data_IF_998442992763
#
_entry.id   IF_998442992763
#
_cell.length_a   1.000
_cell.length_b   1.000
_cell.length_c   1.000
_cell.angle_alpha   90.00
_cell.angle_beta   90.00
_cell.angle_gamma   90.00
#
_symmetry.space_group_name_H-M   'P 1'
#
loop_
_entity.id
_entity.type
_entity.pdbx_description
1 polymer ?
#
# COMPACT_ATOMS: atom_id res chain seq x y z
N UNK A 1 -31.28 26.68 -29.73
CA UNK A 1 -30.37 27.25 -29.48
C UNK A 1 -29.92 26.65 -28.69
N UNK A 2 -28.99 25.70 -28.09
CA UNK A 2 -28.47 25.52 -27.27
C UNK A 2 -26.74 25.29 -27.16
N UNK A 3 -26.47 26.24 -26.23
CA UNK A 3 -24.89 26.88 -26.04
C UNK A 3 -24.29 25.25 -25.56
N UNK A 4 -23.22 24.83 -25.99
CA UNK A 4 -22.78 23.72 -25.58
C UNK A 4 -21.71 24.08 -24.88
N UNK A 5 -21.45 24.46 -23.69
CA UNK A 5 -19.78 24.71 -22.76
C UNK A 5 -19.14 23.62 -23.39
N UNK A 6 -18.24 23.90 -24.63
CA UNK A 6 -17.18 23.66 -24.79
C UNK A 6 -15.96 23.72 -23.69
N UNK A 7 -15.90 22.90 -23.20
CA UNK A 7 -14.54 22.69 -21.80
C UNK A 7 -13.43 22.90 -23.13
N UNK A 8 -13.05 24.03 -22.79
CA UNK A 8 -11.75 24.82 -23.30
C UNK A 8 -10.71 23.45 -22.42
N UNK A 9 -9.65 23.00 -23.29
CA UNK A 9 -8.87 22.09 -22.69
C UNK A 9 -7.42 22.62 -22.37
N UNK A 10 -7.51 22.84 -20.65
CA UNK A 10 -6.38 23.21 -20.34
C UNK A 10 -5.53 22.46 -19.69
N UNK A 11 -3.94 21.93 -20.03
CA UNK A 11 -3.12 21.07 -19.28
C UNK A 11 -2.31 21.19 -18.79
N UNK A 12 -2.05 22.15 -17.76
CA UNK A 12 -0.91 22.17 -16.85
C UNK A 12 -1.16 20.97 -16.20
N UNK A 13 0.17 20.48 -15.76
CA UNK A 13 0.43 18.97 -14.81
C UNK A 13 1.55 19.52 -13.60
N UNK A 14 2.05 19.10 -12.69
CA UNK A 14 2.19 18.84 -11.77
C UNK A 14 3.07 20.31 -11.78
N UNK A 15 3.83 20.49 -12.91
CA UNK A 15 4.76 21.68 -13.68
C UNK A 15 4.09 23.15 -12.95
N UNK A 16 2.78 23.15 -13.09
CA UNK A 16 1.56 24.67 -13.01
C UNK A 16 1.99 24.61 -11.39
N UNK A 17 2.11 23.92 -10.77
CA UNK A 17 2.41 24.21 -8.87
C UNK A 17 3.57 24.44 -8.28
N UNK A 18 4.61 24.49 -9.42
CA UNK A 18 6.56 24.56 -9.00
C UNK A 18 6.43 25.45 -8.93
N UNK A 19 7.29 26.03 -7.46
CA UNK A 19 7.51 27.35 -6.86
C UNK A 19 6.59 28.15 -7.06
N UNK A 20 5.34 27.84 -6.21
CA UNK A 20 4.10 29.15 -6.45
C UNK A 20 5.29 29.55 -4.86
N UNK A 21 4.69 31.08 -5.35
CA UNK A 21 5.35 32.08 -4.59
C UNK A 21 4.35 32.16 -2.87
N UNK A 22 4.33 32.34 -1.78
CA UNK A 22 3.15 32.62 -0.99
C UNK A 22 2.36 33.66 -1.26
N UNK A 23 0.82 33.60 -0.77
CA UNK A 23 0.09 33.97 -1.23
C UNK A 23 -0.28 34.28 -2.44
N UNK A 24 0.69 33.82 -3.44
CA UNK A 24 0.04 33.47 -4.84
C UNK A 24 -0.98 32.35 -4.81
N UNK A 25 -2.18 32.61 -5.75
CA UNK A 25 -3.04 31.60 -5.83
C UNK A 25 -2.91 30.97 -7.16
N UNK A 26 -3.33 29.43 -7.68
CA UNK A 26 -3.81 29.05 -9.21
C UNK A 26 -4.83 28.55 -9.23
N UNK A 27 -5.75 28.52 -10.22
CA UNK A 27 -6.32 27.55 -10.52
C UNK A 27 -6.38 26.19 -11.06
N UNK A 28 -7.32 25.64 -10.38
CA UNK A 28 -7.30 24.05 -10.13
C UNK A 28 -8.60 23.63 -11.42
N UNK A 29 -8.15 22.82 -12.13
CA UNK A 29 -9.30 21.85 -12.90
C UNK A 29 -9.32 20.49 -12.49
N UNK A 30 -10.54 20.26 -12.68
CA UNK A 30 -10.48 18.19 -12.74
C UNK A 30 -10.61 18.03 -13.71
N UNK A 31 -9.12 16.57 -13.76
CA UNK A 31 -9.10 16.25 -15.17
C UNK A 31 -10.17 15.55 -15.43
N UNK A 32 -10.32 14.85 -16.77
CA UNK A 32 -11.41 13.79 -16.99
C UNK A 32 -11.14 12.43 -16.69
N UNK A 33 -9.71 12.15 -15.94
CA UNK A 33 -9.41 10.89 -15.21
C UNK A 33 -9.60 11.13 -13.69
N UNK A 34 -10.57 12.16 -13.26
CA UNK A 34 -10.70 12.43 -12.20
C UNK A 34 -11.58 11.59 -11.25
N UNK A 35 -11.16 10.92 -10.31
CA UNK A 35 -12.34 9.98 -9.53
C UNK A 35 -11.68 9.52 -8.30
N UNK A 36 -12.12 8.48 -7.65
CA UNK A 36 -11.97 8.00 -6.84
C UNK A 36 -10.15 7.13 -6.14
N UNK A 37 -9.61 6.52 -7.32
CA UNK A 37 -8.69 6.17 -7.89
C UNK A 37 -7.79 5.36 -6.50
N UNK A 38 -8.67 4.42 -6.13
CA UNK A 38 -9.09 3.46 -4.53
C UNK A 38 -7.52 2.80 -4.46
N UNK A 39 -6.57 2.60 -6.22
CA UNK A 39 -5.47 1.76 -6.26
C UNK A 39 -4.11 2.85 -5.76
N UNK A 40 -4.70 4.13 -5.64
CA UNK A 40 -3.55 5.39 -5.36
C UNK A 40 -3.23 6.30 -3.83
N UNK A 41 -3.07 5.24 -2.88
CA UNK A 41 -2.89 5.64 -1.21
C UNK A 41 -1.18 6.55 -1.64
N UNK A 42 -1.56 7.58 -0.41
CA UNK A 42 -0.40 8.29 0.16
C UNK A 42 0.29 7.41 1.66
N UNK A 43 1.76 7.17 1.38
CA UNK A 43 1.86 6.51 2.49
C UNK A 43 3.23 6.93 3.26
N UNK A 44 3.32 7.60 4.71
CA UNK A 44 3.80 8.46 5.13
C UNK A 44 5.66 7.70 5.41
N UNK A 45 6.47 8.04 5.00
CA UNK A 45 7.73 7.03 5.17
C UNK A 45 8.47 8.03 6.19
N UNK A 46 8.83 7.28 7.39
CA UNK A 46 10.61 7.84 7.85
C UNK A 46 11.62 7.41 7.24
N UNK A 47 12.44 8.61 7.30
CA UNK A 47 13.98 8.62 6.06
C UNK A 47 14.47 6.98 6.22
N UNK A 48 14.83 6.99 7.74
CA UNK A 48 15.17 5.03 8.10
C UNK A 48 14.65 3.56 7.63
N UNK A 49 13.35 4.05 6.62
CA UNK A 49 12.43 3.12 5.93
C UNK A 49 13.10 3.01 4.50
N UNK A 50 13.12 4.78 3.91
CA UNK A 50 13.14 4.52 2.65
C UNK A 50 14.26 3.71 2.09
N UNK A 51 15.42 3.27 2.28
CA UNK A 51 16.43 2.13 1.79
C UNK A 51 15.36 0.88 1.58
N UNK A 52 14.64 0.59 2.77
CA UNK A 52 14.20 -0.84 2.79
C UNK A 52 12.77 -0.68 1.58
N UNK A 53 12.35 0.22 1.86
CA UNK A 53 11.52 1.11 0.51
C UNK A 53 11.90 0.60 -1.13
N UNK A 54 12.98 1.66 -0.93
CA UNK A 54 13.45 1.41 -2.53
C UNK A 54 14.00 0.74 -3.28
N UNK A 55 14.75 -0.82 -2.10
CA UNK A 55 14.92 -1.40 -2.95
C UNK A 55 14.25 -3.41 -2.63
N UNK A 56 12.67 -2.58 -2.27
CA UNK A 56 12.01 -3.70 -2.56
C UNK A 56 11.90 -4.58 -0.96
N UNK A 57 12.70 -4.25 -0.31
CA UNK A 57 12.96 -5.50 0.74
C UNK A 57 11.63 -5.15 2.39
N UNK A 58 10.57 -5.47 1.97
CA UNK A 58 9.35 -5.01 2.57
C UNK A 58 8.73 -6.07 2.31
N UNK A 59 7.27 -6.41 2.92
CA UNK A 59 6.74 -6.96 2.69
C UNK A 59 5.49 -6.97 3.77
N UNK A 60 4.14 -6.79 2.59
CA UNK A 60 2.65 -6.77 3.69
C UNK A 60 2.63 -7.57 4.01
N UNK A 61 1.92 -8.28 4.94
CA UNK A 61 1.23 -9.46 5.64
C UNK A 61 -0.02 -8.79 6.18
N UNK A 62 -0.77 -10.08 6.71
CA UNK A 62 -2.20 -10.05 7.40
C UNK A 62 -2.96 -10.23 6.53
N UNK A 63 -4.07 -11.63 7.10
CA UNK A 63 -5.03 -12.37 6.38
C UNK A 63 -6.49 -11.13 6.37
N UNK A 64 -7.11 -11.18 5.47
CA UNK A 64 -8.54 -10.46 5.24
C UNK A 64 -8.94 -9.93 6.72
N UNK A 65 -9.35 -10.75 7.48
CA UNK A 65 -10.07 -10.63 8.45
C UNK A 65 -8.71 -9.76 9.62
N UNK A 66 -7.44 -9.35 9.86
CA UNK A 66 -6.53 -8.58 10.57
C UNK A 66 -6.04 -7.48 9.74
N UNK A 67 -6.02 -6.55 10.93
CA UNK A 67 -5.09 -5.08 10.03
C UNK A 67 -3.81 -5.74 9.71
N UNK A 68 -3.67 -5.21 8.25
CA UNK A 68 -2.44 -4.89 7.62
C UNK A 68 -1.03 -4.67 8.38
N UNK A 69 -0.05 -5.45 8.40
CA UNK A 69 1.27 -5.09 8.80
C UNK A 69 2.80 -4.75 7.71
N UNK A 70 3.53 -3.88 7.67
CA UNK A 70 4.50 -3.81 6.41
C UNK A 70 5.88 -4.57 7.61
N UNK A 71 6.04 -5.69 6.72
CA UNK A 71 7.03 -6.02 7.68
C UNK A 71 8.71 -5.61 6.94
N UNK A 72 9.92 -5.28 7.65
CA UNK A 72 10.96 -5.33 6.62
C UNK A 72 11.90 -6.54 7.37
N UNK A 73 12.66 -6.73 7.30
CA UNK A 73 13.23 -7.94 7.21
C UNK A 73 13.80 -8.23 9.22
N UNK A 74 13.50 -7.29 9.64
CA UNK A 74 14.08 -7.03 11.26
C UNK A 74 12.89 -6.53 12.05
N UNK A 75 11.93 -5.52 11.49
CA UNK A 75 10.86 -4.95 12.19
C UNK A 75 9.57 -4.97 11.50
N UNK A 76 8.67 -4.65 12.60
CA UNK A 76 7.00 -5.13 11.98
C UNK A 76 6.36 -3.34 12.16
N UNK A 77 5.38 -2.77 11.50
CA UNK A 77 5.00 -2.02 11.40
C UNK A 77 3.16 -1.85 10.95
N UNK A 78 2.68 -1.74 12.32
CA UNK A 78 0.97 -1.47 11.71
C UNK A 78 0.90 -0.11 10.84
N UNK A 79 0.07 -0.58 9.74
CA UNK A 79 -0.46 0.13 8.83
C UNK A 79 -1.75 0.90 9.36
N UNK A 80 -1.50 2.82 9.64
CA UNK A 80 -2.94 3.15 9.91
C UNK A 80 -3.52 4.62 9.19
N UNK A 81 -4.61 3.87 8.72
CA UNK A 81 -4.84 5.54 7.35
C UNK A 81 -5.17 6.58 8.99
N UNK A 82 -4.60 7.38 8.26
CA UNK A 82 -4.82 9.04 8.94
C UNK A 82 -5.59 9.65 8.51
N UNK A 83 -7.03 10.34 8.21
CA UNK A 83 -7.45 11.64 7.80
C UNK A 83 -6.96 12.77 7.64
N UNK A 84 -7.14 13.90 7.02
CA UNK A 84 -7.30 14.69 6.94
C UNK A 84 -7.68 16.12 6.53
N UNK A 85 -7.93 17.19 7.27
CA UNK A 85 -8.93 18.28 7.24
C UNK A 85 -8.53 18.81 6.03
N UNK A 86 -7.28 18.99 5.38
CA UNK A 86 -6.66 19.64 4.61
C UNK A 86 -7.19 18.83 3.29
N UNK A 87 -7.48 19.51 2.04
CA UNK A 87 -7.68 19.29 0.62
C UNK A 87 -6.24 18.87 0.54
N UNK A 88 -5.55 17.59 0.22
CA UNK A 88 -4.74 17.04 -0.53
C UNK A 88 -4.93 16.45 -2.16
N UNK A 89 -4.06 17.53 -2.72
CA UNK A 89 -4.82 16.73 -4.69
C UNK A 89 -3.51 16.79 -5.28
N UNK A 90 -3.62 15.16 -5.85
CA UNK A 90 -2.51 14.40 -6.85
C UNK A 90 -3.04 14.91 -8.20
N UNK A 91 -1.83 15.44 -8.42
CA UNK A 91 -1.41 16.26 -9.74
C UNK A 91 -0.60 15.66 -10.48
N UNK A 92 -0.33 14.44 -11.54
CA UNK A 92 0.33 14.24 -12.28
C UNK A 92 0.86 15.27 -13.02
N UNK A 93 2.62 14.84 -13.35
CA UNK A 93 3.50 15.52 -14.29
C UNK A 93 2.33 15.62 -16.06
N UNK A 94 2.77 16.75 -16.59
CA UNK A 94 2.23 17.33 -17.68
C UNK A 94 2.30 16.44 -18.77
N UNK A 95 3.90 15.38 -18.83
CA UNK A 95 3.94 14.54 -20.06
C UNK A 95 2.80 13.33 -19.61
N UNK A 96 2.65 13.24 -18.48
CA UNK A 96 1.71 11.76 -18.56
C UNK A 96 0.48 11.86 -18.79
N UNK A 97 -0.15 13.74 -18.48
CA UNK A 97 -1.28 13.90 -19.18
C UNK A 97 -1.80 14.02 -20.52
N UNK A 98 -0.54 14.10 -20.92
CA UNK A 98 -0.66 14.22 -22.48
C UNK A 98 -0.32 12.92 -22.96
N UNK A 99 -0.02 11.92 -22.70
CA UNK A 99 0.06 10.52 -22.73
C UNK A 99 -1.56 9.87 -22.79
N UNK A 100 -1.92 10.66 -22.17
CA UNK A 100 -3.90 10.12 -21.48
C UNK A 100 -4.73 11.27 -22.25
N UNK A 101 -3.87 12.35 -23.00
CA UNK A 101 -5.12 12.89 -23.48
C UNK A 101 -4.88 13.51 -24.77
N UNK A 102 -5.49 12.70 -25.95
CA UNK A 102 -4.93 12.93 -27.68
C UNK A 102 -5.29 14.89 -28.11
N UNK A 103 -5.69 15.51 -27.16
CA UNK A 103 -5.94 16.65 -27.61
C UNK A 103 -5.25 17.81 -26.98
N UNK A 104 -4.15 18.34 -27.79
CA UNK A 104 -3.58 19.16 -27.54
C UNK A 104 -4.40 20.34 -27.94
N UNK A 105 -5.04 21.15 -27.10
CA UNK A 105 -5.48 22.79 -27.40
C UNK A 105 -4.28 23.93 -26.31
N UNK A 106 -3.57 24.63 -27.52
CA UNK A 106 -3.00 25.64 -26.97
C UNK A 106 -2.92 27.09 -26.51
N UNK A 107 -3.90 26.73 -25.34
CA UNK A 107 -4.70 28.10 -24.90
C UNK A 107 -3.55 28.15 -23.42
N UNK A 108 -3.41 29.67 -23.24
CA UNK A 108 -2.27 29.54 -22.75
C UNK A 108 -1.99 29.84 -21.10
N UNK A 109 -3.23 29.23 -20.39
CA UNK A 109 -3.68 29.24 -19.22
C UNK A 109 -3.11 28.49 -18.19
N UNK A 110 -2.05 28.40 -17.32
CA UNK A 110 -1.52 27.79 -16.91
C UNK A 110 -2.35 27.63 -15.55
N UNK A 111 -3.10 26.14 -15.49
CA UNK A 111 -3.96 25.32 -14.50
C UNK A 111 -3.83 24.10 -14.07
N UNK A 112 -3.32 23.90 -12.89
CA UNK A 112 -3.22 22.55 -12.97
C UNK A 112 -4.14 21.64 -12.58
N UNK A 113 -3.88 20.48 -13.12
CA UNK A 113 -5.16 19.29 -13.33
C UNK A 113 -5.27 18.10 -12.66
N UNK A 114 -6.11 18.07 -11.43
CA UNK A 114 -6.20 17.19 -10.62
C UNK A 114 -6.96 15.72 -11.05
N UNK A 115 -6.50 14.69 -10.43
CA UNK A 115 -6.61 13.61 -10.27
C UNK A 115 -7.52 12.81 -9.47
N UNK A 116 -7.17 12.92 -8.19
CA UNK A 116 -7.49 12.73 -7.07
C UNK A 116 -7.71 13.66 -5.78
N UNK A 117 -8.52 14.05 -5.02
CA UNK A 117 -8.12 14.28 -3.86
C UNK A 117 -8.09 13.09 -2.53
N UNK A 118 -6.89 13.44 -2.58
CA UNK A 118 -6.54 11.85 -1.02
C UNK A 118 -7.21 12.72 0.32
N UNK A 119 -8.48 12.22 0.93
CA UNK A 119 -8.62 12.10 2.27
C UNK A 119 -7.69 11.73 3.64
N UNK A 120 -6.38 11.51 3.11
CA UNK A 120 -6.03 11.06 4.09
C UNK A 120 -4.30 10.70 3.46
N UNK A 121 -3.67 9.82 4.60
CA UNK A 121 -2.17 8.98 4.28
C UNK A 121 -2.16 7.88 5.06
N UNK A 122 -1.75 6.56 4.59
CA UNK A 122 -1.07 5.71 5.48
C UNK A 122 -0.10 6.06 6.25
N UNK A 123 0.05 5.82 7.67
CA UNK A 123 1.17 5.61 8.66
C UNK A 123 2.26 4.40 8.79
N UNK A 124 3.11 4.80 9.42
CA UNK A 124 3.75 3.30 9.59
C UNK A 124 3.88 3.20 11.02
N UNK A 125 3.30 2.71 12.12
CA UNK A 125 3.96 2.50 13.58
C UNK A 125 4.88 1.74 13.80
N UNK A 126 5.90 1.33 14.46
CA UNK A 126 7.04 0.27 14.89
C UNK A 126 6.03 -0.12 15.76
N UNK A 127 5.75 -1.50 16.13
CA UNK A 127 5.02 -2.41 16.66
C UNK A 127 5.51 -4.19 17.16
N UNK A 128 5.08 -4.08 18.61
CA UNK A 128 5.64 -5.88 18.64
C UNK A 128 5.03 -6.86 17.57
N UNK A 129 5.83 -7.75 17.55
CA UNK A 129 4.55 -8.90 16.23
C UNK A 129 3.37 -9.44 17.65
N UNK A 130 2.57 -9.70 16.46
CA UNK A 130 1.59 -10.44 17.75
C UNK A 130 1.59 -11.88 17.23
N UNK A 131 2.11 -12.57 18.15
CA UNK A 131 2.49 -14.03 18.41
C UNK A 131 1.31 -15.06 19.01
N UNK A 132 0.49 -14.49 19.03
CA UNK A 132 -1.08 -15.04 19.88
C UNK A 132 -1.39 -16.60 18.62
N UNK A 133 -1.78 -15.60 17.38
CA UNK A 133 -1.51 -16.84 16.52
C UNK A 133 -0.55 -18.28 16.15
N UNK A 134 0.56 -17.97 16.60
CA UNK A 134 1.60 -18.46 16.12
C UNK A 134 1.58 -19.68 17.45
N UNK A 135 1.17 -19.34 18.66
CA UNK A 135 1.01 -19.79 20.05
C UNK A 135 -0.28 -20.59 19.75
N UNK A 136 -1.28 -20.48 19.03
CA UNK A 136 -2.26 -21.25 18.92
C UNK A 136 -1.80 -21.95 17.67
N UNK A 137 -1.48 -21.62 16.82
CA UNK A 137 -0.63 -22.91 15.54
C UNK A 137 0.04 -23.89 15.91
N UNK A 138 0.63 -23.45 17.16
CA UNK A 138 1.63 -24.58 17.76
C UNK A 138 1.13 -25.54 18.79
N UNK A 139 -0.01 -24.97 19.23
CA UNK A 139 -0.57 -25.82 20.67
C UNK A 139 -1.78 -26.89 19.78
N UNK A 140 -2.17 -26.26 18.32
CA UNK A 140 -2.94 -27.35 17.77
C UNK A 140 -2.67 -28.73 17.37
N UNK A 141 -0.71 -29.11 17.42
CA UNK A 141 -0.27 -30.37 17.08
C UNK A 141 1.38 -30.17 18.43
N UNK A 142 0.77 -30.04 18.91
CA UNK A 142 2.42 -30.34 20.45
C UNK A 142 2.72 -31.38 20.29
N UNK A 143 4.56 -31.31 19.89
CA UNK A 143 5.45 -32.18 19.63
C UNK A 143 5.99 -33.72 20.65
N UNK A 144 5.12 -34.77 20.38
CA UNK A 144 5.12 -35.51 21.29
C UNK A 144 5.95 -36.80 20.85
N UNK A 145 7.23 -37.57 21.85
CA UNK A 145 7.89 -38.85 21.61
C UNK A 145 7.58 -39.72 20.86
N UNK A 146 6.19 -40.03 20.92
CA UNK A 146 6.07 -40.91 20.40
C UNK A 146 6.16 -41.18 19.14
N UNK A 147 5.49 -39.92 18.57
CA UNK A 147 5.50 -39.79 16.83
C UNK A 147 7.22 -39.67 16.27
N UNK A 148 8.08 -39.43 16.91
CA UNK A 148 9.14 -39.63 16.62
C UNK A 148 9.68 -40.83 16.37
N UNK A 149 9.57 -41.97 16.61
CA UNK A 149 9.75 -42.91 16.53
C UNK A 149 8.60 -43.83 15.31
N UNK A 150 7.68 -43.43 15.26
CA UNK A 150 6.76 -44.20 14.28
C UNK A 150 7.19 -43.55 12.68
N UNK A 151 7.50 -42.54 12.67
CA UNK A 151 7.88 -42.13 10.99
C UNK A 151 8.58 -42.75 10.32
N UNK A 152 9.03 -44.04 10.63
CA UNK A 152 10.09 -45.05 9.61
C UNK A 152 9.05 -46.23 9.18
N UNK A 153 7.68 -45.86 9.09
CA UNK A 153 6.69 -47.52 9.51
C UNK A 153 5.83 -46.80 8.81
N UNK A 154 5.32 -46.28 7.53
CA UNK A 154 3.86 -46.45 6.83
C UNK A 154 3.61 -45.32 6.16
N UNK A 155 4.81 -46.08 4.66
CA UNK A 155 3.83 -45.28 3.09
C UNK A 155 2.61 -46.46 2.98
N UNK A 156 1.41 -45.46 2.66
CA UNK A 156 0.15 -46.35 2.90
C UNK A 156 -0.81 -46.25 3.93
N UNK A 157 -1.02 -44.70 4.28
CA UNK A 157 -2.76 -44.29 4.50
C UNK A 157 -2.93 -42.96 3.97
N UNK A 158 -4.10 -43.06 3.02
CA UNK A 158 -4.72 -41.54 2.36
C UNK A 158 -5.41 -41.23 3.79
N UNK A 159 -5.32 -39.89 4.26
CA UNK A 159 -6.23 -39.45 5.38
C UNK A 159 -5.26 -38.48 5.84
N UNK A 160 -5.26 -37.10 5.49
CA UNK A 160 -5.06 -35.41 5.86
C UNK A 160 -4.06 -35.31 6.25
N UNK A 161 -2.93 -34.19 5.51
CA UNK A 161 -2.28 -33.47 6.11
C UNK A 161 -2.38 -32.56 7.87
N UNK A 162 -2.11 -33.61 8.75
CA UNK A 162 -2.86 -33.33 9.87
C UNK A 162 -1.66 -31.84 10.77
N UNK A 163 -1.69 -31.13 10.61
CA UNK A 163 -1.16 -30.28 11.26
C UNK A 163 0.03 -29.31 11.59
N UNK A 164 1.25 -30.03 10.64
CA UNK A 164 2.11 -29.84 10.52
C UNK A 164 2.64 -28.36 9.73
N UNK A 165 3.24 -27.02 9.89
CA UNK A 165 3.50 -25.93 9.32
C UNK A 165 4.77 -26.09 9.04
N UNK A 166 4.81 -25.92 7.48
CA UNK A 166 6.54 -25.68 7.43
C UNK A 166 6.38 -23.75 7.50
N UNK A 167 7.90 -23.69 7.43
CA UNK A 167 8.11 -22.19 7.61
C UNK A 167 7.09 -21.16 6.72
N UNK A 168 7.46 -21.62 5.66
CA UNK A 168 6.89 -20.69 5.23
C UNK A 168 5.14 -20.62 5.16
N UNK A 169 4.99 -21.58 5.59
CA UNK A 169 3.19 -21.85 5.98
C UNK A 169 3.43 -20.99 7.47
N UNK A 170 3.54 -20.24 8.37
CA UNK A 170 4.16 -19.77 9.40
C UNK A 170 4.06 -18.40 9.08
N UNK A 171 4.83 -18.21 8.62
CA UNK A 171 5.42 -16.91 7.72
C UNK A 171 4.27 -15.97 7.00
N UNK A 172 3.76 -16.72 6.17
CA UNK A 172 2.31 -16.30 5.52
C UNK A 172 1.27 -16.37 6.30
N UNK A 173 1.47 -16.63 7.41
CA UNK A 173 -0.28 -16.57 8.27
C UNK A 173 0.13 -15.67 9.41
N UNK A 174 1.65 -14.66 10.37
CA UNK A 174 1.68 -14.50 10.66
C UNK A 174 2.29 -12.87 10.30
N UNK A 175 2.18 -11.83 11.58
CA UNK A 175 1.84 -10.75 11.20
C UNK A 175 3.34 -10.05 11.79
N UNK A 176 4.35 -10.76 11.74
CA UNK A 176 6.04 -10.91 12.33
C UNK A 176 6.90 -10.63 11.21
N UNK A 177 7.82 -9.59 11.50
CA UNK A 177 9.26 -9.83 10.49
C UNK A 177 9.83 -11.32 10.41
N UNK A 178 10.75 -11.78 9.44
CA UNK A 178 11.15 -12.84 9.66
C UNK A 178 12.29 -13.28 10.96
N UNK A 179 13.13 -11.93 11.01
CA UNK A 179 13.81 -12.27 12.16
C UNK A 179 13.31 -12.49 13.54
N UNK A 180 11.72 -11.41 13.50
CA UNK A 180 11.14 -11.76 14.81
C UNK A 180 10.48 -12.82 14.98
N UNK A 181 10.52 -13.69 13.95
CA UNK A 181 9.74 -15.28 14.21
C UNK A 181 10.53 -16.23 14.50
N UNK A 182 12.09 -16.06 14.51
CA UNK A 182 13.18 -16.87 14.80
C UNK A 182 13.48 -17.18 15.88
#
# INVERSE_FOLDING_TARGET
MNMGDQQTGCSGGAEAVLGLNPNSSISITYHNLFGAHDDLMLLELDEKLLPEMLHQRVTLRGQPDEDAVLCTASKTYAVKFVGTSNSVFLIPPADKISELCKNKDDDNMVVASVIKVAPGCMELVETAPKLDKLKLLLSQNPYSFSEASEMDISEETDKTNIGLYRWDDLVDKLQASDEQLR
#
